data_IF_562875328591
#
_entry.id   IF_562875328591
#
_cell.length_a   1.000
_cell.length_b   1.000
_cell.length_c   1.000
_cell.angle_alpha   90.00
_cell.angle_beta   90.00
_cell.angle_gamma   90.00
#
_symmetry.space_group_name_H-M   'P 1'
#
loop_
_entity.id
_entity.type
_entity.pdbx_description
1 polymer ?
#
# COMPACT_ATOMS: atom_id res chain seq x y z
N UNK A 1 -31.02 -48.05 25.14
CA UNK A 1 -31.50 -47.14 24.11
C UNK A 1 -31.80 -45.65 25.44
N UNK A 2 -31.12 -44.68 24.80
CA UNK A 2 -31.28 -43.64 25.74
C UNK A 2 -31.06 -42.49 24.30
N UNK A 3 -32.20 -41.60 24.72
CA UNK A 3 -32.70 -40.51 23.74
C UNK A 3 -31.89 -39.30 24.15
N UNK A 4 -30.92 -38.78 24.46
CA UNK A 4 -30.20 -37.64 24.99
C UNK A 4 -31.52 -36.66 24.26
N UNK A 5 -31.67 -35.58 24.79
CA UNK A 5 -32.78 -34.27 23.98
C UNK A 5 -31.97 -33.29 22.77
N UNK A 6 -32.49 -33.09 21.58
CA UNK A 6 -31.75 -31.95 21.17
C UNK A 6 -32.05 -30.93 21.59
N UNK A 7 -31.01 -29.88 21.99
CA UNK A 7 -31.07 -28.49 22.28
C UNK A 7 -32.03 -27.63 21.25
N UNK A 8 -33.23 -27.70 21.66
CA UNK A 8 -34.45 -26.62 20.92
C UNK A 8 -33.61 -25.13 21.30
N UNK A 9 -32.62 -25.00 19.72
CA UNK A 9 -33.03 -23.37 19.86
C UNK A 9 -33.91 -22.80 20.02
N UNK A 10 -33.48 -21.66 20.89
CA UNK A 10 -34.46 -21.15 21.27
C UNK A 10 -34.37 -19.71 20.75
N UNK A 11 -35.72 -18.95 20.09
CA UNK A 11 -36.27 -17.54 19.49
C UNK A 11 -34.72 -16.78 20.15
N UNK A 12 -34.51 -16.76 21.86
CA UNK A 12 -33.75 -15.42 21.69
C UNK A 12 -32.06 -15.56 21.32
N UNK A 13 -31.48 -17.62 21.34
CA UNK A 13 -30.42 -17.39 20.26
C UNK A 13 -30.97 -17.27 18.90
N UNK A 14 -31.76 -17.07 18.26
CA UNK A 14 -32.20 -16.11 17.01
C UNK A 14 -31.91 -14.94 17.07
N UNK A 15 -32.12 -14.19 18.21
CA UNK A 15 -31.87 -12.16 18.32
C UNK A 15 -30.35 -11.91 18.33
N UNK A 16 -29.64 -13.00 19.16
CA UNK A 16 -28.10 -12.81 18.98
C UNK A 16 -27.41 -13.28 17.81
N UNK A 17 -28.33 -13.62 17.02
CA UNK A 17 -27.02 -14.27 15.76
C UNK A 17 -27.34 -13.67 14.83
N UNK A 18 -28.45 -12.21 14.93
CA UNK A 18 -28.38 -11.44 13.32
C UNK A 18 -27.94 -9.63 14.29
N UNK A 19 -27.20 -9.75 15.32
CA UNK A 19 -26.68 -8.79 16.06
C UNK A 19 -25.32 -8.29 14.76
N UNK A 20 -24.75 -7.58 14.69
CA UNK A 20 -23.44 -6.82 13.90
C UNK A 20 -22.67 -7.04 14.53
N UNK A 21 -22.18 -7.97 15.78
CA UNK A 21 -21.21 -8.05 16.40
C UNK A 21 -20.80 -9.27 15.73
N UNK A 22 -21.57 -10.34 15.98
CA UNK A 22 -21.79 -11.88 15.56
C UNK A 22 -21.17 -11.81 14.27
N UNK A 23 -22.19 -10.99 13.57
CA UNK A 23 -21.81 -10.80 11.61
C UNK A 23 -20.67 -10.57 11.36
N UNK A 24 -19.71 -9.55 12.34
CA UNK A 24 -18.72 -9.30 12.12
C UNK A 24 -17.40 -10.38 12.28
N UNK A 25 -17.67 -11.27 13.15
CA UNK A 25 -16.98 -12.41 13.98
C UNK A 25 -17.17 -13.40 12.77
N UNK A 26 -18.33 -13.54 12.03
CA UNK A 26 -18.41 -14.19 11.09
C UNK A 26 -17.64 -14.36 9.49
N UNK A 27 -17.99 -12.89 9.22
CA UNK A 27 -17.40 -12.29 8.10
C UNK A 27 -15.67 -12.10 8.61
N UNK A 28 -15.07 -12.46 9.63
CA UNK A 28 -13.48 -12.19 9.68
C UNK A 28 -13.24 -13.80 9.39
N UNK A 29 -13.94 -14.39 10.18
CA UNK A 29 -14.00 -15.70 9.70
C UNK A 29 -13.67 -16.00 8.18
N UNK A 30 -14.75 -15.18 7.48
CA UNK A 30 -14.40 -16.24 6.11
C UNK A 30 -13.64 -15.30 4.94
N UNK A 31 -12.68 -14.32 5.88
CA UNK A 31 -11.97 -13.43 5.16
C UNK A 31 -10.75 -14.22 5.13
N UNK A 32 -10.62 -14.79 6.36
CA UNK A 32 -9.54 -15.96 6.68
C UNK A 32 -9.61 -17.06 5.83
N UNK A 33 -10.87 -17.58 5.87
CA UNK A 33 -11.32 -18.71 4.81
C UNK A 33 -10.32 -18.35 3.55
N UNK A 34 -11.31 -17.13 3.25
CA UNK A 34 -10.51 -16.40 1.89
C UNK A 34 -9.24 -16.40 1.34
N UNK A 35 -8.61 -16.78 2.24
CA UNK A 35 -6.83 -16.39 2.23
C UNK A 35 -6.73 -15.11 2.51
N UNK A 36 -7.47 -13.99 2.46
CA UNK A 36 -6.86 -12.58 2.95
C UNK A 36 -6.06 -12.23 3.76
N UNK A 37 -5.14 -11.75 3.28
CA UNK A 37 -3.66 -10.87 4.06
C UNK A 37 -4.35 -10.57 5.33
N UNK A 38 -3.17 -11.10 6.32
CA UNK A 38 -4.20 -10.50 8.04
C UNK A 38 -3.68 -9.00 8.26
N UNK A 39 -3.90 -8.23 7.21
CA UNK A 39 -3.85 -6.74 7.04
C UNK A 39 -4.73 -6.91 6.59
N UNK A 40 -5.25 -6.97 5.54
CA UNK A 40 -6.76 -6.60 4.98
C UNK A 40 -7.84 -7.25 6.09
N UNK A 41 -7.56 -8.34 6.72
CA UNK A 41 -8.35 -8.82 7.74
C UNK A 41 -8.81 -7.69 9.29
N UNK A 42 -7.28 -7.19 9.84
CA UNK A 42 -7.71 -5.89 10.58
C UNK A 42 -7.96 -4.84 10.47
N UNK A 43 -7.78 -4.47 8.84
CA UNK A 43 -8.68 -3.06 8.43
C UNK A 43 -9.74 -3.56 8.39
N UNK A 44 -10.43 -4.35 7.73
CA UNK A 44 -12.08 -5.14 7.65
C UNK A 44 -12.74 -4.86 9.56
N UNK A 45 -11.80 -5.61 10.37
CA UNK A 45 -12.15 -5.77 11.73
C UNK A 45 -12.54 -3.80 12.25
N UNK A 46 -11.17 -3.37 12.27
CA UNK A 46 -10.89 -1.96 12.78
C UNK A 46 -12.20 -1.30 12.18
N UNK A 47 -12.73 -1.16 10.81
CA UNK A 47 -13.34 -0.52 10.35
C UNK A 47 -15.16 -0.63 10.59
N UNK A 48 -15.00 -2.23 10.75
CA UNK A 48 -16.80 -2.88 11.15
C UNK A 48 -16.81 -2.32 12.93
N UNK A 49 -15.30 -2.37 14.05
CA UNK A 49 -16.11 -1.89 15.40
C UNK A 49 -16.23 -0.98 15.58
N UNK A 50 -15.49 -0.06 14.95
CA UNK A 50 -15.82 2.28 14.51
C UNK A 50 -17.09 1.85 14.24
N UNK A 51 -17.45 1.23 13.17
CA UNK A 51 -18.77 1.37 12.80
C UNK A 51 -20.11 0.47 13.74
N UNK A 52 -19.56 -0.45 14.44
CA UNK A 52 -20.34 -0.94 15.45
C UNK A 52 -20.64 -0.06 16.42
N UNK A 53 -19.31 0.32 17.40
CA UNK A 53 -18.84 1.60 17.97
C UNK A 53 -20.13 2.92 17.87
N UNK A 54 -19.72 3.28 16.57
CA UNK A 54 -20.67 4.67 16.20
C UNK A 54 -21.95 4.51 16.17
N UNK A 55 -22.74 3.29 16.45
CA UNK A 55 -24.14 3.17 15.98
C UNK A 55 -24.68 2.59 17.33
N UNK A 56 -24.09 1.87 18.44
CA UNK A 56 -24.33 1.92 19.48
C UNK A 56 -24.29 3.50 20.42
N UNK A 57 -23.52 3.64 19.79
CA UNK A 57 -23.05 5.21 20.83
C UNK A 57 -23.97 6.89 20.39
N UNK A 58 -24.60 6.64 19.36
CA UNK A 58 -25.50 7.31 18.46
C UNK A 58 -26.58 6.95 19.28
N UNK A 59 -27.34 5.73 19.54
CA UNK A 59 -27.88 5.12 20.25
C UNK A 59 -28.87 4.24 18.86
N UNK A 60 -28.60 4.17 17.66
CA UNK A 60 -29.21 3.42 16.64
C UNK A 60 -28.77 2.05 16.33
N UNK A 61 -29.71 1.95 15.34
CA UNK A 61 -30.02 0.22 15.56
C UNK A 61 -28.65 -0.29 15.32
N UNK A 62 -28.53 -1.87 15.76
CA UNK A 62 -27.34 -2.53 16.12
C UNK A 62 -27.70 -3.96 15.36
N UNK A 63 -28.72 -3.99 15.02
CA UNK A 63 -29.41 -5.68 14.33
C UNK A 63 -29.41 -5.04 12.75
N UNK A 64 -28.98 -6.01 12.11
CA UNK A 64 -28.25 -5.77 10.86
C UNK A 64 -29.60 -5.27 9.32
N UNK A 65 -30.73 -5.95 9.78
CA UNK A 65 -31.65 -5.83 9.11
C UNK A 65 -32.47 -4.94 9.40
N UNK A 66 -32.38 -3.85 10.32
CA UNK A 66 -32.63 -1.96 10.61
C UNK A 66 -31.93 -1.06 10.06
N UNK A 67 -30.00 -1.64 9.64
CA UNK A 67 -29.28 -0.85 9.34
C UNK A 67 -29.51 -0.37 7.97
N UNK A 68 -29.69 0.75 7.26
CA UNK A 68 -30.50 1.67 6.61
C UNK A 68 -29.26 2.23 5.72
N UNK A 69 -29.54 3.50 4.52
CA UNK A 69 -28.41 4.16 3.83
C UNK A 69 -28.30 5.31 4.38
N UNK A 70 -29.08 5.53 5.45
CA UNK A 70 -29.49 6.77 6.44
C UNK A 70 -28.10 6.84 7.68
N UNK A 71 -27.90 5.91 7.98
CA UNK A 71 -26.79 5.44 9.24
C UNK A 71 -25.62 5.56 8.66
N UNK A 72 -25.43 4.75 7.83
CA UNK A 72 -24.16 4.84 6.57
C UNK A 72 -23.59 6.34 6.02
N UNK A 73 -24.53 6.63 5.56
CA UNK A 73 -24.38 8.40 5.51
C UNK A 73 -23.93 9.11 6.65
N UNK A 74 -25.00 8.80 7.74
CA UNK A 74 -24.08 9.62 8.93
C UNK A 74 -23.29 8.93 10.03
N UNK A 75 -22.60 7.89 9.36
CA UNK A 75 -21.18 7.57 9.83
C UNK A 75 -20.10 8.26 8.90
N UNK A 76 -20.31 8.02 7.85
CA UNK A 76 -19.02 8.66 6.47
C UNK A 76 -19.22 10.07 7.08
N UNK A 77 -20.20 10.72 7.03
CA UNK A 77 -19.98 11.97 7.49
C UNK A 77 -19.51 12.24 8.92
N UNK A 78 -19.74 11.56 9.95
CA UNK A 78 -18.89 11.71 11.24
C UNK A 78 -18.16 11.37 11.12
N UNK A 79 -17.65 10.55 10.00
CA UNK A 79 -16.04 10.52 9.71
C UNK A 79 -15.27 11.57 9.24
N UNK A 80 -15.97 12.29 8.44
CA UNK A 80 -15.20 13.21 7.68
C UNK A 80 -15.40 15.05 8.47
N UNK A 81 -16.52 14.80 8.96
CA UNK A 81 -16.57 15.75 10.02
C UNK A 81 -16.22 16.25 11.60
N UNK A 82 -16.28 15.27 12.11
CA UNK A 82 -15.46 15.02 13.48
C UNK A 82 -14.73 15.47 13.93
N UNK A 83 -13.87 16.07 14.94
CA UNK A 83 -12.39 16.08 15.46
C UNK A 83 -12.44 15.11 16.22
N UNK A 84 -13.00 14.56 17.04
CA UNK A 84 -12.18 13.71 17.57
C UNK A 84 -13.15 12.47 17.55
N UNK A 85 -12.86 11.47 16.99
CA UNK A 85 -13.54 10.08 16.64
C UNK A 85 -13.31 8.79 17.69
N UNK A 86 -14.55 8.57 18.02
CA UNK A 86 -14.75 7.54 19.28
C UNK A 86 -13.83 7.77 20.57
N UNK A 87 -13.36 9.01 20.79
CA UNK A 87 -12.86 9.03 22.31
C UNK A 87 -11.16 9.15 22.15
N UNK A 88 -10.96 8.85 20.86
CA UNK A 88 -9.74 8.53 20.61
C UNK A 88 -8.48 10.01 21.23
N UNK A 89 -7.35 9.43 21.58
CA UNK A 89 -6.24 9.84 21.95
C UNK A 89 -5.42 10.21 20.70
N UNK A 90 -5.51 8.95 19.66
CA UNK A 90 -4.75 9.09 18.50
C UNK A 90 -4.55 9.77 17.49
N UNK A 91 -3.70 10.45 17.40
CA UNK A 91 -3.67 12.06 16.16
C UNK A 91 -4.62 11.37 14.93
N UNK A 92 -4.31 10.27 14.49
CA UNK A 92 -5.24 10.22 13.23
C UNK A 92 -6.51 10.60 13.57
N UNK A 93 -6.96 9.89 14.82
CA UNK A 93 -8.57 10.34 14.76
C UNK A 93 -9.10 11.55 15.66
N UNK A 94 -8.27 12.32 16.03
CA UNK A 94 -8.08 13.30 16.81
C UNK A 94 -8.19 15.02 15.84
N UNK A 95 -8.55 14.07 14.75
CA UNK A 95 -9.04 14.91 13.43
C UNK A 95 -9.76 14.21 12.29
N UNK A 96 -10.84 15.45 11.66
CA UNK A 96 -11.26 15.20 10.73
C UNK A 96 -10.64 14.00 9.67
N UNK A 97 -11.37 12.84 8.96
CA UNK A 97 -10.51 11.68 8.39
C UNK A 97 -10.45 12.30 6.79
N UNK A 98 -9.73 12.30 6.00
CA UNK A 98 -9.28 12.60 5.18
C UNK A 98 -9.84 11.61 3.80
N UNK A 99 -10.41 11.88 2.69
CA UNK A 99 -11.46 11.33 1.75
C UNK A 99 -10.80 9.85 1.92
N UNK A 100 -9.41 9.64 1.27
CA UNK A 100 -8.76 8.52 1.29
C UNK A 100 -8.95 7.66 2.48
N UNK A 101 -9.21 8.07 3.47
CA UNK A 101 -9.77 6.88 4.96
C UNK A 101 -11.21 6.90 4.69
N UNK A 102 -11.68 7.88 4.40
CA UNK A 102 -13.16 7.84 4.21
C UNK A 102 -13.88 6.43 3.47
N UNK A 103 -12.93 6.72 2.07
CA UNK A 103 -13.14 5.77 0.88
C UNK A 103 -12.87 4.50 1.45
N UNK A 104 -11.86 4.34 2.39
CA UNK A 104 -11.22 2.77 2.79
C UNK A 104 -12.57 2.01 3.73
N UNK A 105 -13.21 3.07 4.42
CA UNK A 105 -14.46 2.92 5.21
C UNK A 105 -15.69 2.31 4.48
N UNK A 106 -16.01 3.17 3.86
CA UNK A 106 -16.75 2.97 2.67
C UNK A 106 -16.31 1.77 1.63
N UNK A 107 -15.50 1.36 1.41
CA UNK A 107 -15.26 0.39 0.63
C UNK A 107 -15.06 -1.08 1.61
N UNK A 108 -14.80 -0.94 2.63
CA UNK A 108 -14.75 -2.35 4.08
C UNK A 108 -16.13 -2.44 4.00
N UNK A 109 -16.71 -1.35 4.67
CA UNK A 109 -18.46 -1.53 4.99
C UNK A 109 -19.53 -1.99 3.95
N UNK A 110 -19.36 -1.65 2.24
CA UNK A 110 -19.47 -1.81 1.27
C UNK A 110 -19.90 -3.57 0.85
N UNK A 111 -17.96 -4.08 1.01
CA UNK A 111 -17.45 -5.64 1.31
C UNK A 111 -18.84 -6.38 2.29
N UNK A 112 -18.99 -5.78 3.44
CA UNK A 112 -19.51 -6.20 4.64
C UNK A 112 -21.14 -6.59 4.21
N UNK A 113 -21.61 -5.42 3.92
CA UNK A 113 -22.59 -5.30 3.39
C UNK A 113 -23.46 -6.06 2.38
N UNK A 114 -22.27 -6.39 1.93
CA UNK A 114 -22.63 -7.15 0.36
C UNK A 114 -22.49 -8.66 0.27
N UNK A 115 -21.64 -9.28 0.99
CA UNK A 115 -21.65 -10.55 2.07
C UNK A 115 -22.12 -10.81 2.69
N UNK A 116 -23.03 -9.85 3.39
CA UNK A 116 -24.49 -10.61 4.12
C UNK A 116 -25.81 -10.39 3.18
N UNK A 117 -25.58 -10.02 2.01
CA UNK A 117 -26.52 -10.14 1.07
C UNK A 117 -26.57 -11.04 0.29
N UNK A 118 -25.05 -11.62 0.51
CA UNK A 118 -24.65 -12.94 -0.69
C UNK A 118 -24.59 -13.82 0.68
N UNK A 119 -25.07 -14.13 1.44
CA UNK A 119 -25.46 -15.12 2.47
C UNK A 119 -26.88 -15.20 2.96
N UNK A 120 -27.24 -14.25 2.42
CA UNK A 120 -28.85 -14.57 2.39
C UNK A 120 -29.56 -13.59 4.07
N UNK A 121 -28.49 -13.38 4.94
CA UNK A 121 -28.78 -12.62 6.08
C UNK A 121 -29.11 -11.29 5.94
N UNK A 122 -29.42 -10.85 4.74
CA UNK A 122 -30.19 -9.29 4.75
C UNK A 122 -30.70 -9.56 2.96
N UNK A 123 -32.03 -8.92 3.30
CA UNK A 123 -32.50 -8.83 2.21
C UNK A 123 -32.46 -7.42 1.14
N UNK A 124 -32.07 -6.72 1.94
CA UNK A 124 -31.60 -5.18 1.41
C UNK A 124 -30.29 -4.58 1.33
N UNK A 125 -29.61 -4.41 0.56
CA UNK A 125 -28.12 -3.56 1.03
C UNK A 125 -28.06 -2.56 1.09
N UNK A 126 -28.00 -1.95 2.67
CA UNK A 126 -27.99 -0.15 2.87
C UNK A 126 -26.79 0.74 1.75
N UNK A 127 -25.94 -0.10 0.90
CA UNK A 127 -25.01 -0.02 -0.43
C UNK A 127 -25.41 0.33 -1.66
N UNK A 128 -26.94 -0.42 -1.75
CA UNK A 128 -27.17 -0.23 -2.99
C UNK A 128 -27.89 0.97 -3.74
N UNK A 129 -27.69 2.20 -2.73
CA UNK A 129 -27.77 3.74 -3.08
C UNK A 129 -26.89 4.53 -2.76
N UNK A 130 -25.61 4.48 -1.94
CA UNK A 130 -24.79 5.10 -1.71
C UNK A 130 -23.55 5.18 -2.83
N UNK A 131 -23.65 6.08 -2.86
CA UNK A 131 -22.17 6.95 -4.21
C UNK A 131 -21.15 6.45 -3.23
N UNK A 132 -20.25 6.17 -3.97
CA UNK A 132 -18.37 6.71 -3.22
C UNK A 132 -18.06 7.78 -2.79
N UNK A 133 -17.82 8.35 -1.94
CA UNK A 133 -17.12 9.55 -1.46
C UNK A 133 -16.27 9.88 -2.72
N UNK A 134 -16.47 11.69 -3.12
CA UNK A 134 -15.73 11.65 -3.98
C UNK A 134 -14.11 11.78 -3.25
N UNK A 135 -13.33 11.28 -4.10
CA UNK A 135 -11.71 11.05 -3.87
C UNK A 135 -10.92 12.12 -4.67
N UNK A 136 -10.12 13.27 -3.96
CA UNK A 136 -9.47 14.27 -4.83
C UNK A 136 -8.15 13.81 -4.86
N UNK A 137 -8.51 13.63 -6.56
CA UNK A 137 -7.08 12.88 -7.26
C UNK A 137 -5.87 13.35 -7.21
N UNK A 138 -5.32 14.09 -6.01
CA UNK A 138 -3.58 14.49 -5.60
C UNK A 138 -2.77 14.17 -7.19
N UNK A 139 -2.19 14.71 -7.96
CA UNK A 139 -1.16 14.95 -8.68
C UNK A 139 -0.17 14.03 -8.11
N UNK A 140 0.48 13.53 -7.68
CA UNK A 140 1.78 12.92 -7.06
C UNK A 140 3.26 13.63 -7.94
N UNK A 141 3.74 14.63 -8.14
CA UNK A 141 4.74 14.63 -8.49
C UNK A 141 6.02 14.23 -8.47
N UNK A 142 7.10 13.56 -9.03
CA UNK A 142 8.24 13.06 -9.10
C UNK A 142 9.12 14.23 -8.66
N UNK A 143 10.23 13.47 -7.54
CA UNK A 143 11.29 14.23 -7.67
C UNK A 143 12.09 14.63 -8.70
N UNK A 144 12.58 16.20 -8.66
CA UNK A 144 13.60 16.73 -9.49
C UNK A 144 15.03 15.60 -9.61
N UNK A 145 15.65 16.57 -10.53
CA UNK A 145 17.28 15.88 -10.47
C UNK A 145 17.71 16.47 -9.52
N UNK A 146 17.71 17.65 -8.87
CA UNK A 146 17.74 18.78 -7.77
C UNK A 146 17.74 17.88 -6.49
N UNK A 147 16.67 17.65 -6.29
CA UNK A 147 16.51 16.73 -5.43
C UNK A 147 16.70 15.06 -4.93
N UNK A 148 17.11 14.46 -5.78
CA UNK A 148 17.26 13.25 -5.98
C UNK A 148 19.39 13.70 -5.90
N UNK A 149 19.97 14.70 -6.57
CA UNK A 149 21.07 14.80 -6.10
C UNK A 149 21.10 15.11 -4.53
N UNK A 150 20.79 16.21 -3.82
CA UNK A 150 20.52 16.32 -2.13
C UNK A 150 20.44 15.25 -1.75
N UNK A 151 19.38 14.22 -1.76
CA UNK A 151 19.07 12.98 -0.95
C UNK A 151 20.27 12.10 -1.56
N UNK A 152 20.79 12.04 -2.30
CA UNK A 152 22.18 11.49 -2.05
C UNK A 152 23.45 11.86 -1.61
N UNK A 153 24.14 13.29 -1.47
CA UNK A 153 24.55 14.17 -1.14
C UNK A 153 24.28 14.02 0.82
N UNK A 154 23.07 14.21 0.97
CA UNK A 154 22.99 13.66 2.36
C UNK A 154 23.33 12.12 2.75
N UNK A 155 23.91 10.98 1.97
CA UNK A 155 24.52 9.96 2.21
C UNK A 155 25.80 9.98 2.00
N UNK A 156 26.47 11.04 1.99
CA UNK A 156 27.94 10.78 1.27
C UNK A 156 29.35 10.52 2.64
N UNK A 157 28.38 10.43 3.88
CA UNK A 157 29.61 9.91 4.81
C UNK A 157 29.78 8.52 4.71
N UNK A 158 30.99 7.99 5.61
CA UNK A 158 31.67 6.79 5.74
C UNK A 158 31.03 6.22 6.71
N UNK A 159 29.92 6.14 7.54
CA UNK A 159 29.25 5.46 8.61
C UNK A 159 28.47 4.25 7.85
N UNK A 160 28.76 3.20 8.21
CA UNK A 160 27.49 2.02 8.13
C UNK A 160 26.31 2.38 7.30
N UNK A 161 25.52 3.31 7.99
CA UNK A 161 24.22 4.18 7.74
C UNK A 161 24.21 4.62 6.42
N UNK A 162 25.39 5.80 6.50
CA UNK A 162 25.66 6.22 4.87
C UNK A 162 25.66 5.40 3.86
N UNK A 163 26.51 4.65 3.86
CA UNK A 163 26.89 3.78 2.83
C UNK A 163 25.71 2.55 2.72
N UNK A 164 24.70 2.23 3.66
CA UNK A 164 23.86 1.41 3.54
C UNK A 164 22.39 2.08 3.21
N UNK A 165 22.09 3.54 3.40
CA UNK A 165 21.01 4.14 3.56
C UNK A 165 21.58 4.52 1.93
N UNK A 166 22.48 4.82 1.85
CA UNK A 166 22.97 5.52 0.25
C UNK A 166 22.25 4.18 -1.21
N UNK A 167 23.22 2.95 -0.96
CA UNK A 167 22.63 1.85 -1.52
C UNK A 167 21.18 1.22 -1.35
N UNK A 168 20.38 1.79 -0.78
CA UNK A 168 18.96 1.56 -0.63
C UNK A 168 18.25 2.56 -1.57
N UNK A 169 19.05 3.99 -1.56
CA UNK A 169 18.46 4.77 -2.41
C UNK A 169 18.47 4.90 -3.75
N UNK A 170 19.37 4.03 -4.33
CA UNK A 170 20.53 3.90 -5.63
C UNK A 170 19.18 2.61 -5.74
N UNK A 171 18.99 1.34 -5.26
CA UNK A 171 18.16 0.47 -5.37
C UNK A 171 16.88 0.95 -5.66
N UNK A 172 15.97 1.68 -4.95
CA UNK A 172 14.88 1.55 -5.10
C UNK A 172 14.26 2.84 -6.55
N UNK A 173 15.33 3.53 -6.25
CA UNK A 173 15.49 4.73 -7.43
C UNK A 173 15.42 4.14 -8.49
N UNK A 174 16.50 3.44 -8.81
CA UNK A 174 16.28 2.64 -10.24
C UNK A 174 15.82 1.44 -10.32
N UNK A 175 15.09 0.88 -9.29
CA UNK A 175 14.46 -0.78 -9.73
C UNK A 175 13.26 -0.61 -9.32
N UNK A 176 12.46 0.18 -8.82
CA UNK A 176 11.32 0.75 -8.57
C UNK A 176 10.49 -0.02 -7.36
N UNK A 177 11.47 -0.75 -6.54
CA UNK A 177 11.18 -1.83 -5.71
C UNK A 177 10.02 -1.24 -4.76
N UNK A 178 9.07 -2.16 -4.45
CA UNK A 178 8.18 -2.08 -3.28
C UNK A 178 9.43 -2.14 -1.97
N UNK A 179 9.10 -1.30 -0.88
CA UNK A 179 9.94 -1.57 0.60
C UNK A 179 9.89 -2.61 0.88
N UNK A 180 8.88 -3.43 1.16
CA UNK A 180 8.39 -4.59 1.12
C UNK A 180 9.72 -5.86 0.92
N UNK A 181 9.33 -5.51 -0.49
CA UNK A 181 10.65 -5.92 -1.53
C UNK A 181 11.80 -5.76 -1.45
N UNK A 182 12.34 -4.82 -0.97
CA UNK A 182 13.77 -4.34 -0.38
C UNK A 182 14.13 -5.06 0.66
N UNK A 183 13.43 -4.52 1.66
CA UNK A 183 13.12 -5.47 3.04
C UNK A 183 13.77 -7.29 3.12
N UNK A 184 13.16 -7.84 2.03
CA UNK A 184 13.03 -9.28 1.40
C UNK A 184 14.44 -10.03 1.07
N UNK A 185 14.81 -9.26 0.04
CA UNK A 185 15.99 -9.28 -0.62
C UNK A 185 16.46 -10.03 0.09
N UNK A 186 17.41 -11.24 -0.28
CA UNK A 186 18.74 -11.86 -0.01
C UNK A 186 19.80 -11.33 -0.66
N UNK A 187 21.50 -11.65 0.11
CA UNK A 187 22.37 -11.37 -0.70
C UNK A 187 22.39 -12.29 -2.21
N UNK A 188 22.20 -13.49 -2.03
CA UNK A 188 22.04 -14.43 -3.32
C UNK A 188 20.85 -13.87 -4.35
N UNK A 189 19.81 -13.29 -3.66
CA UNK A 189 18.84 -12.45 -5.27
C UNK A 189 19.82 -11.58 -5.78
N UNK A 190 20.98 -10.97 -5.65
CA UNK A 190 21.99 -10.01 -6.38
C UNK A 190 22.72 -10.54 -7.30
N UNK A 191 22.62 -10.61 -8.70
CA UNK A 191 23.28 -11.01 -9.09
C UNK A 191 24.51 -9.47 -10.29
N UNK A 192 25.72 -9.91 -9.51
CA UNK A 192 26.56 -8.72 -9.42
C UNK A 192 27.03 -8.67 -10.96
N UNK A 193 26.92 -10.06 -11.84
CA UNK A 193 27.40 -10.17 -12.92
C UNK A 193 26.58 -8.99 -14.45
N UNK A 194 25.22 -9.37 -13.74
CA UNK A 194 24.18 -9.28 -14.68
C UNK A 194 24.02 -7.99 -14.27
N UNK A 195 23.89 -7.69 -13.31
CA UNK A 195 23.03 -6.28 -12.53
C UNK A 195 21.72 -6.39 -12.19
N UNK A 196 21.34 -7.50 -11.54
CA UNK A 196 20.12 -8.11 -11.71
C UNK A 196 19.84 -8.50 -10.07
N UNK A 197 18.96 -7.93 -9.56
CA UNK A 197 17.64 -8.69 -8.53
C UNK A 197 16.58 -9.50 -8.57
N UNK A 198 16.67 -10.27 -8.20
CA UNK A 198 15.38 -11.70 -8.26
C UNK A 198 14.42 -11.66 -7.59
N UNK A 199 13.32 -10.63 -7.30
CA UNK A 199 12.49 -10.97 -6.50
C UNK A 199 11.37 -11.74 -6.29
N UNK A 200 11.60 -12.57 -5.06
CA UNK A 200 10.84 -14.19 -4.83
C UNK A 200 9.60 -13.74 -4.67
N UNK A 201 9.33 -13.04 -3.99
CA UNK A 201 7.91 -12.54 -3.52
C UNK A 201 7.23 -10.89 -3.47
N UNK A 202 6.86 -11.03 -5.01
CA UNK A 202 5.88 -9.76 -5.79
C UNK A 202 4.22 -9.66 -4.98
N UNK A 203 3.84 -9.10 -4.88
CA UNK A 203 2.50 -8.74 -4.82
C UNK A 203 1.34 -9.74 -5.53
N UNK A 204 0.72 -10.81 -4.65
CA UNK A 204 0.43 -11.88 -5.71
C UNK A 204 1.14 -13.15 -5.70
N UNK A 205 2.61 -13.18 -5.03
CA UNK A 205 3.12 -14.78 -5.53
C UNK A 205 4.37 -13.92 -6.06
N UNK A 206 4.04 -13.07 -7.58
CA UNK A 206 4.89 -13.40 -8.68
C UNK A 206 6.02 -13.05 -8.65
N UNK A 207 6.93 -14.02 -9.15
CA UNK A 207 8.31 -13.72 -9.11
C UNK A 207 8.51 -12.79 -10.17
N UNK A 208 9.69 -12.01 -10.16
CA UNK A 208 10.48 -10.91 -11.32
C UNK A 208 11.97 -10.74 -11.25
N UNK A 209 12.46 -10.68 -12.07
CA UNK A 209 13.81 -10.19 -12.66
C UNK A 209 13.67 -8.60 -12.37
N UNK A 210 14.23 -7.92 -11.94
CA UNK A 210 14.98 -6.08 -12.37
C UNK A 210 16.10 -5.75 -12.19
N UNK A 211 16.76 -5.07 -13.48
CA UNK A 211 18.14 -4.58 -13.33
C UNK A 211 18.33 -3.51 -12.27
N UNK A 212 19.70 -3.35 -12.39
CA UNK A 212 19.85 -2.13 -12.15
C UNK A 212 21.16 -1.84 -13.00
N UNK A 213 21.51 -0.21 -12.61
CA UNK A 213 22.30 0.34 -13.15
C UNK A 213 23.77 0.34 -12.68
N UNK A 214 24.86 0.41 -13.29
CA UNK A 214 26.30 0.89 -12.63
C UNK A 214 26.17 1.00 -11.39
N UNK A 215 25.67 2.26 -11.17
CA UNK A 215 25.49 3.48 -10.16
C UNK A 215 25.02 2.79 -8.87
N UNK A 216 24.21 1.75 -8.67
CA UNK A 216 23.31 1.10 -7.68
C UNK A 216 24.01 -0.44 -7.85
N UNK A 217 24.59 -0.67 -8.89
CA UNK A 217 25.67 -1.99 -8.64
C UNK A 217 26.47 -1.30 -7.50
N UNK A 218 27.49 -0.47 -7.92
CA UNK A 218 28.89 0.36 -6.91
C UNK A 218 28.73 0.51 -5.85
N UNK A 219 26.91 1.51 -5.21
CA UNK A 219 26.77 1.14 -3.88
C UNK A 219 26.46 0.10 -2.95
N UNK A 220 25.80 -0.75 -3.94
CA UNK A 220 25.27 -2.14 -3.57
C UNK A 220 26.78 -2.68 -2.88
N UNK A 221 27.84 -2.90 -4.22
CA UNK A 221 29.20 -3.90 -4.04
C UNK A 221 29.59 -3.48 -3.00
N UNK A 222 30.15 -2.08 -2.68
CA UNK A 222 30.84 -0.82 -1.49
C UNK A 222 29.81 -1.47 -0.17
N UNK A 223 28.67 -1.60 -0.44
CA UNK A 223 27.96 -1.80 1.32
C UNK A 223 27.87 -3.37 1.79
N UNK A 224 27.65 -4.13 0.53
CA UNK A 224 28.29 -5.70 0.86
C UNK A 224 29.45 -6.24 1.24
N UNK A 225 30.31 -5.59 0.57
CA UNK A 225 31.81 -6.29 0.93
C UNK A 225 32.70 -5.01 2.12
N UNK A 226 32.07 -4.01 2.11
CA UNK A 226 32.82 -2.84 2.74
C UNK A 226 32.87 -2.70 4.53
N UNK A 227 30.69 -2.73 4.53
CA UNK A 227 30.14 -2.13 5.12
C UNK A 227 29.11 -3.18 6.18
N UNK A 228 28.46 -4.26 5.68
CA UNK A 228 27.48 -5.58 5.98
C UNK A 228 28.16 -6.29 6.60
N UNK A 229 28.29 -6.15 7.98
CA UNK A 229 28.43 -6.80 8.80
C UNK A 229 27.44 -7.63 9.84
N UNK A 230 27.31 -8.69 9.22
CA UNK A 230 26.05 -9.62 10.02
C UNK A 230 25.49 -10.88 9.36
N UNK A 231 25.86 -12.24 10.03
CA UNK A 231 25.47 -13.60 9.44
C UNK A 231 23.82 -13.71 8.69
N UNK A 232 22.83 -12.51 9.07
CA UNK A 232 21.61 -13.15 8.33
C UNK A 232 21.87 -13.07 6.63
N UNK A 233 20.95 -13.97 6.17
CA UNK A 233 20.75 -14.09 4.96
C UNK A 233 20.26 -12.71 3.88
N UNK A 234 19.84 -11.59 4.50
CA UNK A 234 19.22 -10.62 3.92
C UNK A 234 20.17 -9.51 3.45
N UNK A 235 20.10 -9.11 2.47
CA UNK A 235 20.95 -8.48 2.35
C UNK A 235 21.40 -6.92 2.34
N UNK A 236 19.99 -5.81 2.79
CA UNK A 236 19.93 -5.15 3.63
C UNK A 236 19.91 -5.31 5.57
N UNK A 237 20.45 -4.88 6.62
CA UNK A 237 20.98 -5.53 7.41
C UNK A 237 20.85 -3.61 8.28
N UNK A 238 20.39 -4.11 9.71
CA UNK A 238 20.04 -3.14 10.71
C UNK A 238 21.53 -2.63 11.55
N UNK A 239 21.31 -2.17 12.36
CA UNK A 239 22.70 -1.76 13.06
C UNK A 239 23.16 -2.80 13.86
N UNK A 240 22.35 -4.05 14.20
CA UNK A 240 22.71 -4.80 14.83
C UNK A 240 22.84 -6.31 14.09
N UNK A 241 22.96 -6.22 12.63
CA UNK A 241 23.40 -7.03 11.84
C UNK A 241 22.46 -8.01 11.54
N UNK A 242 21.13 -7.45 12.09
CA UNK A 242 19.83 -8.70 11.32
C UNK A 242 19.14 -7.97 10.38
N UNK A 243 18.01 -8.66 10.08
CA UNK A 243 17.50 -8.26 8.75
C UNK A 243 16.64 -6.97 8.86
N UNK A 244 17.11 -5.51 7.99
CA UNK A 244 16.31 -4.42 8.00
C UNK A 244 14.71 -4.44 7.53
N UNK A 245 13.88 -4.38 9.03
CA UNK A 245 12.81 -4.44 8.54
C UNK A 245 11.89 -3.15 7.85
N UNK A 246 10.79 -2.75 7.48
CA UNK A 246 10.23 -2.44 6.94
C UNK A 246 9.64 -0.66 8.21
N UNK A 247 9.82 -0.82 9.46
CA UNK A 247 9.90 0.38 10.04
C UNK A 247 11.32 0.74 10.16
N UNK A 248 12.24 0.24 10.56
CA UNK A 248 13.43 0.95 10.30
C UNK A 248 13.64 1.22 9.11
N UNK A 249 13.61 0.81 7.88
CA UNK A 249 13.59 2.15 6.36
C UNK A 249 12.83 3.10 6.73
N UNK A 250 11.67 2.97 7.17
CA UNK A 250 10.93 4.13 7.54
C UNK A 250 11.29 5.30 8.12
N UNK A 251 12.28 4.38 9.12
CA UNK A 251 12.70 5.86 9.96
C UNK A 251 14.18 6.79 9.05
N UNK A 252 14.95 5.17 8.42
CA UNK A 252 15.62 6.05 7.65
C UNK A 252 15.34 7.19 7.02
N UNK A 253 14.42 7.08 5.96
CA UNK A 253 13.66 8.02 5.11
C UNK A 253 13.03 9.60 6.00
N UNK A 254 12.62 9.06 7.09
CA UNK A 254 12.04 10.04 8.36
C UNK A 254 13.60 11.22 8.16
N UNK A 255 14.78 10.42 8.59
CA UNK A 255 15.94 11.21 9.08
C UNK A 255 16.63 12.31 7.65
N UNK A 256 16.37 11.63 6.42
CA UNK A 256 16.60 11.99 5.45
C UNK A 256 15.87 13.45 5.01
N UNK A 257 14.16 13.13 4.75
CA UNK A 257 13.16 13.86 5.17
C UNK A 257 13.39 15.24 5.83
N UNK A 258 14.22 14.69 7.21
CA UNK A 258 14.33 16.04 8.37
C UNK A 258 15.32 16.44 7.92
N UNK A 259 16.54 16.05 7.48
CA UNK A 259 18.21 16.19 7.07
C UNK A 259 17.89 17.34 5.68
N UNK A 260 16.87 17.28 4.83
CA UNK A 260 16.84 17.75 3.25
C UNK A 260 15.78 18.46 3.79
N UNK A 261 14.73 18.36 3.89
CA UNK A 261 13.56 19.22 3.78
C UNK A 261 12.85 18.89 2.74
N UNK A 262 13.04 17.26 1.76
CA UNK A 262 12.49 16.70 0.49
C UNK A 262 11.27 15.68 1.43
N UNK A 263 10.50 15.53 0.86
CA UNK A 263 9.55 14.71 1.65
C UNK A 263 9.75 13.05 0.32
N UNK A 264 10.54 12.80 1.17
CA UNK A 264 11.06 11.29 0.55
C UNK A 264 10.61 9.82 0.68
N UNK A 265 10.22 8.98 0.39
CA UNK A 265 9.39 7.47 1.07
C UNK A 265 9.56 6.65 -0.23
N UNK A 266 9.45 5.23 -0.19
CA UNK A 266 9.87 4.17 -0.89
C UNK A 266 8.25 4.50 -1.76
N UNK A 267 7.10 4.96 -1.77
CA UNK A 267 6.09 5.22 -2.98
C UNK A 267 6.58 6.12 -4.01
N UNK A 268 7.21 7.73 -3.27
CA UNK A 268 8.15 8.44 -3.73
C UNK A 268 8.71 8.30 -4.69
N UNK A 269 9.73 7.63 -4.37
CA UNK A 269 10.58 6.89 -5.11
C UNK A 269 10.58 5.91 -6.28
N UNK A 270 9.82 5.22 -6.22
CA UNK A 270 8.63 4.19 -7.12
C UNK A 270 8.11 5.04 -8.13
N UNK A 271 7.82 6.25 -8.02
CA UNK A 271 6.83 6.72 -8.76
C UNK A 271 7.85 7.97 -9.23
N UNK A 272 8.80 8.36 -8.99
CA UNK A 272 10.02 8.82 -9.82
C UNK A 272 10.28 7.56 -10.71
N UNK A 273 10.92 6.76 -10.32
CA UNK A 273 11.42 5.96 -11.42
C UNK A 273 10.28 5.11 -12.10
N UNK A 274 9.35 4.99 -12.12
CA UNK A 274 7.83 5.18 -13.04
C UNK A 274 7.93 6.21 -13.92
N UNK A 275 8.25 7.20 -13.56
CA UNK A 275 8.26 9.05 -14.17
C UNK A 275 9.62 9.06 -15.35
N UNK A 276 10.48 8.48 -14.62
CA UNK A 276 11.64 9.01 -15.27
C UNK A 276 11.78 8.20 -16.48
N UNK A 277 11.53 6.36 -16.13
CA UNK A 277 11.54 5.58 -16.95
C UNK A 277 10.48 5.82 -18.35
N UNK A 278 9.71 6.09 -18.26
CA UNK A 278 8.33 6.56 -19.15
C UNK A 278 9.19 7.46 -20.28
N UNK A 279 10.02 8.49 -19.30
CA UNK A 279 10.50 10.03 -20.51
C UNK A 279 11.65 9.75 -20.83
N UNK A 280 12.13 8.84 -19.89
CA UNK A 280 13.29 8.04 -21.06
C UNK A 280 12.96 7.20 -22.32
N UNK A 281 11.63 7.38 -22.63
CA UNK A 281 10.89 6.22 -23.83
C UNK A 281 10.91 4.77 -22.92
N UNK A 282 10.89 4.83 -22.46
CA UNK A 282 10.15 3.30 -21.73
C UNK A 282 9.09 2.97 -22.05
N UNK A 283 8.70 1.21 -22.56
CA UNK A 283 7.37 1.09 -22.70
C UNK A 283 6.52 0.80 -21.93
N UNK A 284 5.74 1.35 -21.72
CA UNK A 284 4.43 0.81 -20.23
C UNK A 284 4.12 -0.72 -20.39
N UNK A 285 4.02 -1.17 -21.09
CA UNK A 285 4.00 -2.79 -20.62
C UNK A 285 5.21 -3.15 -19.88
N UNK A 286 6.05 -2.87 -20.66
CA UNK A 286 7.92 -3.31 -19.60
C UNK A 286 7.68 -2.40 -18.40
N UNK A 287 7.15 -1.47 -18.10
CA UNK A 287 7.08 -0.92 -16.86
C UNK A 287 5.84 -1.80 -15.95
N UNK A 288 5.12 -2.07 -16.37
CA UNK A 288 3.79 -2.80 -16.09
C UNK A 288 4.56 -3.99 -14.87
N UNK A 289 5.52 -4.78 -15.96
CA UNK A 289 5.89 -6.08 -15.90
C UNK A 289 7.13 -5.82 -14.26
N UNK A 290 8.05 -5.00 -15.03
CA UNK A 290 9.03 -4.41 -13.83
C UNK A 290 8.52 -3.67 -12.59
N UNK A 291 7.57 -3.10 -12.41
CA UNK A 291 6.98 -2.46 -11.07
C UNK A 291 6.24 -3.73 -10.37
N UNK A 292 5.78 -4.98 -11.36
CA UNK A 292 5.09 -6.15 -10.91
C UNK A 292 3.67 -5.98 -10.34
N UNK A 293 2.92 -5.25 -11.64
CA UNK A 293 1.90 -4.59 -11.91
C UNK A 293 0.91 -5.84 -12.43
N UNK A 294 -0.10 -5.79 -11.79
CA UNK A 294 -1.08 -7.31 -12.11
C UNK A 294 -2.47 -6.64 -13.12
N UNK A 295 -2.51 -5.09 -13.25
CA UNK A 295 -3.55 -5.01 -14.65
C UNK A 295 -2.55 -3.17 -14.70
N UNK A 296 -2.83 -2.73 -16.28
CA UNK A 296 -2.49 -1.78 -16.76
C UNK A 296 -3.12 -0.69 -16.02
N UNK A 297 -4.47 0.01 -15.21
CA UNK A 297 -4.96 0.28 -14.76
C UNK A 297 -4.19 1.09 -13.54
N UNK A 298 -3.21 -0.14 -12.98
CA UNK A 298 -2.02 0.26 -11.80
C UNK A 298 -1.01 1.22 -12.47
N UNK A 299 -0.81 1.01 -13.88
CA UNK A 299 0.59 1.18 -14.25
C UNK A 299 -0.11 3.39 -14.65
N UNK A 300 -1.55 3.17 -15.31
CA UNK A 300 -1.90 4.27 -15.61
C UNK A 300 -1.90 5.21 -14.29
N UNK A 301 -1.75 4.93 -13.47
CA UNK A 301 -1.70 6.13 -12.94
C UNK A 301 -0.52 6.85 -12.37
N UNK A 302 0.50 6.52 -13.01
CA UNK A 302 1.60 7.47 -13.21
C UNK A 302 1.81 7.89 -14.98
N UNK A 303 0.41 7.75 -15.66
CA UNK A 303 0.44 8.56 -17.27
C UNK A 303 -0.44 9.88 -16.39
N UNK A 304 -0.67 10.00 -15.14
CA UNK A 304 -1.37 11.04 -14.89
C UNK A 304 -0.33 12.30 -14.48
N UNK A 305 1.00 12.07 -14.44
CA UNK A 305 1.80 12.97 -14.18
C UNK A 305 2.52 13.16 -14.99
N UNK A 306 2.19 12.62 -16.31
CA UNK A 306 2.87 13.10 -17.33
C UNK A 306 1.92 13.91 -18.33
N UNK A 307 2.82 15.25 -18.79
CA UNK A 307 2.38 16.57 -19.90
C UNK A 307 2.18 16.19 -21.24
N UNK A 308 1.85 17.53 -21.88
CA UNK A 308 2.02 17.63 -22.80
C UNK A 308 3.46 17.92 -23.66
N UNK A 309 4.39 18.64 -22.81
CA UNK A 309 6.14 18.65 -22.91
C UNK A 309 6.57 17.19 -23.04
N UNK A 310 6.14 16.68 -21.90
CA UNK A 310 6.78 15.11 -22.25
C UNK A 310 5.92 14.29 -23.44
N UNK A 311 4.74 14.30 -24.06
CA UNK A 311 4.44 13.91 -25.55
C UNK A 311 5.27 14.82 -26.60
N UNK A 312 5.31 16.16 -26.30
CA UNK A 312 6.51 16.39 -27.52
C UNK A 312 7.51 15.89 -27.68
N UNK A 313 7.98 15.64 -26.75
CA UNK A 313 9.99 15.40 -25.96
C UNK A 313 10.03 14.02 -27.08
N UNK A 314 8.97 13.12 -26.34
CA UNK A 314 8.70 11.38 -27.11
C UNK A 314 9.02 11.95 -28.33
N UNK A 315 7.98 12.74 -29.08
CA UNK A 315 7.73 12.62 -30.55
C UNK A 315 8.84 13.09 -31.22
N UNK A 316 10.07 13.64 -30.36
CA UNK A 316 11.29 14.23 -31.12
C UNK A 316 12.08 12.48 -31.51
N UNK A 317 11.81 11.76 -30.97
CA UNK A 317 12.55 10.55 -30.67
C UNK A 317 11.99 9.43 -31.81
N UNK A 318 10.80 9.55 -31.47
CA UNK A 318 9.73 8.32 -32.06
C UNK A 318 9.17 9.25 -33.45
N UNK A 319 9.82 10.36 -34.55
CA UNK A 319 9.05 11.15 -35.43
C UNK A 319 9.27 9.96 -36.62
N UNK A 320 8.30 9.64 -37.01
CA UNK A 320 8.13 8.42 -37.90
C UNK A 320 9.40 9.23 -39.46
N UNK A 321 9.33 10.49 -39.49
CA UNK A 321 9.82 11.18 -40.77
C UNK A 321 11.43 11.51 -40.42
N UNK A 322 11.18 12.08 -39.71
CA UNK A 322 12.85 12.49 -38.91
C UNK A 322 13.81 10.85 -38.59
N UNK A 323 13.05 9.74 -38.54
CA UNK A 323 13.75 8.30 -38.23
C UNK A 323 13.75 7.77 -39.53
N UNK A 324 13.04 8.44 -40.57
CA UNK A 324 13.71 7.36 -42.03
C UNK A 324 15.27 7.78 -42.79
N UNK A 325 16.10 7.21 -42.83
CA UNK A 325 17.01 7.68 -43.98
C UNK A 325 16.76 7.97 -44.95
N UNK A 326 16.53 9.58 -45.43
CA UNK A 326 16.97 9.81 -46.60
C UNK A 326 18.50 9.74 -47.00
#
# INVERSE_FOLDING_TARGET
MENSPVDRLTISTLVSANSLETLIQGYLLNCRCENKSPKTVSIYRMVLDNFQWFLSHKEMPTEVHLINALHVREFLWYLASEKVRWGSTNSMATRPANSTTVHVYYRSLKTFFSWLKREELINKNPFDHINPPKQEKKVIQALSVTEINTLFDACLGKTMYDVRDKAILCVLLDSGLRISELTSLKVEDFDQTNGTLFIRRGKGGKQRIVRVGSRAQKALWKYLTLYRKGSDSNLFLNKTGHSLDANAAKLMFRRLENKTKIEVHPHKLRHTFAISFLRAGGDVFNLQYLLGHTTLQMTQRYLQSLNSNDAVEAHKKFSPLDNLYV
#
